data_IF_519965328880
#
_entry.id   IF_519965328880
#
_cell.length_a   1.000
_cell.length_b   1.000
_cell.length_c   1.000
_cell.angle_alpha   90.00
_cell.angle_beta   90.00
_cell.angle_gamma   90.00
#
_symmetry.space_group_name_H-M   'P 1'
#
loop_
_entity.id
_entity.type
_entity.pdbx_description
1 polymer ?
#
# COMPACT_ATOMS: atom_id res chain seq x y z
N UNK A 1 63.53 33.76 -38.24
CA UNK A 1 63.11 33.27 -36.49
C UNK A 1 61.50 33.99 -36.94
N UNK A 2 60.91 33.25 -35.88
CA UNK A 2 59.47 33.05 -35.37
C UNK A 2 58.51 32.76 -36.36
N UNK A 3 58.15 31.47 -36.70
CA UNK A 3 56.39 31.08 -36.73
C UNK A 3 56.01 30.29 -35.68
N UNK A 4 55.41 30.68 -34.75
CA UNK A 4 54.68 29.73 -33.82
C UNK A 4 53.54 29.18 -34.35
N UNK A 5 52.49 28.01 -34.66
CA UNK A 5 51.59 27.81 -34.57
C UNK A 5 50.67 26.62 -33.98
N UNK A 6 49.44 27.05 -33.12
CA UNK A 6 48.69 26.26 -32.45
C UNK A 6 48.59 24.65 -32.44
N UNK A 7 48.80 24.52 -31.33
CA UNK A 7 47.78 23.08 -30.98
C UNK A 7 46.15 23.48 -30.91
N UNK A 8 45.85 22.80 -31.74
CA UNK A 8 44.07 22.82 -31.70
C UNK A 8 43.96 21.21 -31.10
N UNK A 9 43.66 21.41 -29.71
CA UNK A 9 42.49 20.36 -29.20
C UNK A 9 41.30 20.26 -28.89
N UNK A 10 41.03 19.16 -30.01
CA UNK A 10 39.36 18.99 -29.89
C UNK A 10 38.42 18.59 -28.43
N UNK A 11 37.91 19.51 -28.05
CA UNK A 11 37.11 19.48 -26.85
C UNK A 11 36.08 18.51 -26.94
N UNK A 12 36.08 17.27 -26.69
CA UNK A 12 35.38 16.20 -26.89
C UNK A 12 34.16 16.99 -25.61
N UNK A 13 32.80 17.45 -26.42
CA UNK A 13 31.79 17.37 -25.34
C UNK A 13 31.05 16.24 -24.62
N UNK A 14 31.16 15.89 -23.60
CA UNK A 14 30.26 14.89 -22.78
C UNK A 14 28.90 14.89 -22.68
N UNK A 15 28.31 14.18 -23.88
CA UNK A 15 26.65 14.63 -23.59
C UNK A 15 26.11 13.33 -22.56
N UNK A 16 26.05 14.16 -21.32
CA UNK A 16 25.18 13.56 -20.25
C UNK A 16 23.81 13.49 -20.60
N UNK A 17 23.43 12.79 -21.51
CA UNK A 17 22.18 12.46 -21.69
C UNK A 17 21.89 10.51 -21.10
N UNK A 18 21.88 11.07 -19.43
CA UNK A 18 21.09 10.19 -18.29
C UNK A 18 19.30 10.15 -19.20
N UNK A 19 19.50 8.78 -19.98
CA UNK A 19 18.31 8.41 -20.43
C UNK A 19 17.51 7.43 -19.22
N UNK A 20 16.64 8.16 -18.67
CA UNK A 20 16.09 7.46 -17.39
C UNK A 20 14.78 6.52 -17.97
N UNK A 21 15.60 5.39 -18.08
CA UNK A 21 14.38 4.58 -19.16
C UNK A 21 13.34 4.04 -18.13
N UNK A 22 12.05 4.45 -18.24
CA UNK A 22 10.61 4.47 -17.70
C UNK A 22 10.43 2.95 -18.07
N UNK A 23 11.02 1.78 -17.31
CA UNK A 23 10.68 0.18 -17.32
C UNK A 23 9.46 0.62 -16.91
N UNK A 24 8.30 -0.32 -18.16
CA UNK A 24 7.06 0.17 -18.57
C UNK A 24 7.09 -1.89 -17.42
N UNK A 25 6.21 -1.40 -16.60
CA UNK A 25 5.99 -2.13 -15.43
C UNK A 25 4.94 -2.97 -15.70
N UNK A 26 4.98 -4.55 -16.05
CA UNK A 26 4.20 -5.66 -16.87
C UNK A 26 2.99 -5.55 -15.93
N UNK A 27 1.64 -4.81 -16.19
CA UNK A 27 0.42 -5.44 -14.96
C UNK A 27 -0.49 -6.36 -15.72
N UNK A 28 -0.26 -7.24 -14.71
CA UNK A 28 -0.93 -8.55 -14.65
C UNK A 28 -2.36 -8.00 -15.02
N UNK A 29 -3.14 -8.53 -15.81
CA UNK A 29 -4.75 -8.26 -16.41
C UNK A 29 -5.35 -8.92 -15.47
N UNK A 30 -5.93 -8.36 -14.25
CA UNK A 30 -6.88 -8.50 -13.41
C UNK A 30 -8.10 -9.10 -13.57
N UNK A 31 -8.11 -10.37 -13.85
CA UNK A 31 -9.68 -10.89 -14.19
C UNK A 31 -10.20 -10.74 -13.23
N UNK A 32 -11.65 -10.47 -13.81
CA UNK A 32 -13.48 -9.61 -12.96
C UNK A 32 -12.96 -10.02 -11.26
N UNK A 33 -12.99 -9.22 -10.49
CA UNK A 33 -13.42 -9.75 -9.21
C UNK A 33 -15.09 -9.44 -9.06
N UNK A 34 -15.51 -10.44 -8.11
CA UNK A 34 -17.03 -10.40 -8.05
C UNK A 34 -17.20 -10.65 -6.70
N UNK A 35 -18.51 -10.42 -6.43
CA UNK A 35 -19.12 -11.15 -5.51
C UNK A 35 -19.23 -12.33 -4.92
N UNK A 36 -19.38 -13.00 -5.80
CA UNK A 36 -19.48 -14.45 -6.32
C UNK A 36 -17.57 -15.30 -6.11
N UNK A 37 -16.86 -14.68 -6.01
CA UNK A 37 -15.32 -14.70 -5.37
C UNK A 37 -14.61 -14.85 -4.18
N UNK A 38 -15.90 -14.72 -3.11
CA UNK A 38 -15.56 -13.88 -1.80
C UNK A 38 -15.73 -15.53 -0.55
N UNK A 39 -15.39 -16.12 -0.14
CA UNK A 39 -15.49 -16.87 0.65
C UNK A 39 -16.89 -16.74 1.62
N UNK A 40 -17.53 -17.57 1.34
CA UNK A 40 -19.00 -17.31 2.77
C UNK A 40 -18.37 -17.10 4.37
N UNK A 41 -17.07 -17.84 4.70
CA UNK A 41 -16.65 -17.24 5.99
C UNK A 41 -16.39 -15.85 6.01
N UNK A 42 -16.22 -14.68 5.20
CA UNK A 42 -15.51 -13.43 5.05
C UNK A 42 -17.37 -13.02 4.84
N UNK A 43 -18.08 -13.42 3.80
CA UNK A 43 -19.06 -12.56 3.64
C UNK A 43 -20.18 -12.89 5.01
N UNK A 44 -19.91 -13.44 5.95
CA UNK A 44 -20.90 -13.87 7.05
C UNK A 44 -20.57 -13.09 8.36
N UNK A 45 -18.95 -12.44 8.21
CA UNK A 45 -19.21 -11.43 9.08
C UNK A 45 -19.57 -10.24 9.81
N UNK A 46 -19.93 -10.10 10.64
CA UNK A 46 -20.57 -9.22 11.46
C UNK A 46 -20.58 -7.81 11.02
N UNK A 47 -20.75 -6.86 10.49
CA UNK A 47 -20.64 -5.32 10.10
C UNK A 47 -19.31 -5.42 8.80
N UNK A 48 -18.80 -6.36 8.37
CA UNK A 48 -17.86 -6.37 7.14
C UNK A 48 -18.68 -5.26 6.09
N UNK A 49 -17.65 -4.68 5.19
CA UNK A 49 -18.30 -4.19 4.08
C UNK A 49 -16.82 -4.87 3.31
N UNK A 50 -17.37 -5.47 2.20
CA UNK A 50 -16.41 -5.58 1.25
C UNK A 50 -15.78 -4.30 0.59
N UNK A 51 -14.69 -3.77 0.10
CA UNK A 51 -13.87 -2.85 -0.35
C UNK A 51 -13.83 -2.84 -1.48
N UNK A 52 -13.38 -3.99 -2.11
CA UNK A 52 -12.51 -4.87 -3.28
C UNK A 52 -12.01 -5.54 -3.13
N UNK A 53 -11.01 -5.75 -4.12
CA UNK A 53 -10.18 -7.18 -4.21
C UNK A 53 -9.65 -7.42 -5.57
N UNK A 54 -8.74 -8.04 -5.95
CA UNK A 54 -8.10 -8.29 -7.29
C UNK A 54 -7.64 -9.65 -7.08
N UNK A 55 -7.95 -10.69 -8.86
CA UNK A 55 -8.32 -11.72 -8.93
C UNK A 55 -7.45 -11.93 -9.88
N UNK A 56 -5.85 -12.93 -10.06
CA UNK A 56 -4.95 -13.00 -11.15
C UNK A 56 -4.39 -14.30 -11.12
N UNK A 57 -4.05 -15.07 -11.86
CA UNK A 57 -3.35 -16.09 -12.47
C UNK A 57 -1.65 -15.80 -12.55
N UNK A 58 -0.84 -16.51 -12.11
CA UNK A 58 0.62 -16.04 -11.87
C UNK A 58 1.20 -17.47 -12.53
N UNK A 59 2.43 -17.86 -12.47
CA UNK A 59 3.59 -19.36 -12.63
C UNK A 59 2.89 -19.75 -11.16
N UNK A 60 2.52 -19.61 -10.35
CA UNK A 60 2.51 -20.20 -9.15
C UNK A 60 1.24 -20.74 -8.35
N UNK A 61 -0.47 -20.16 -9.47
CA UNK A 61 -1.12 -20.61 -9.34
C UNK A 61 -2.54 -19.45 -9.82
N UNK A 62 -3.31 -19.56 -8.99
CA UNK A 62 -4.74 -18.37 -9.08
C UNK A 62 -4.95 -17.94 -7.46
N UNK A 63 -4.68 -16.73 -7.96
CA UNK A 63 -4.82 -15.90 -6.25
C UNK A 63 -5.75 -15.27 -6.27
N UNK A 64 -6.64 -14.73 -5.12
CA UNK A 64 -7.58 -13.61 -4.77
C UNK A 64 -6.92 -13.05 -3.76
N UNK A 65 -7.02 -11.68 -3.80
CA UNK A 65 -6.66 -10.53 -2.82
C UNK A 65 -8.16 -10.24 -2.36
N UNK A 66 -8.64 -9.83 -1.03
CA UNK A 66 -9.94 -9.54 -0.44
C UNK A 66 -9.84 -8.48 0.46
N UNK A 67 -10.16 -7.03 0.52
CA UNK A 67 -9.97 -6.10 0.78
C UNK A 67 -11.58 -5.80 2.00
N UNK A 68 -11.48 -5.62 3.13
CA UNK A 68 -12.56 -5.95 3.81
C UNK A 68 -12.34 -4.92 5.03
N UNK A 69 -13.69 -4.35 5.52
CA UNK A 69 -13.29 -2.91 6.61
C UNK A 69 -15.06 -3.28 7.14
N UNK A 70 -14.53 -3.42 8.72
CA UNK A 70 -15.62 -3.53 9.55
C UNK A 70 -15.22 -1.50 10.08
N UNK A 71 -16.30 -0.89 9.53
CA UNK A 71 -16.74 0.23 10.07
C UNK A 71 -16.86 0.46 11.84
N UNK A 72 -16.59 1.45 12.29
CA UNK A 72 -16.87 2.02 13.53
C UNK A 72 -18.30 1.40 14.69
N UNK A 73 -17.50 0.36 15.36
CA UNK A 73 -18.68 0.03 16.36
C UNK A 73 -17.98 -0.08 17.87
N UNK A 74 -19.12 -0.38 19.14
CA UNK A 74 -18.30 -0.15 20.26
C UNK A 74 -17.71 -1.75 20.38
N UNK A 75 -17.04 -1.85 21.54
CA UNK A 75 -16.85 -3.15 21.72
C UNK A 75 -16.61 -2.61 23.60
N UNK A 76 -17.01 -3.75 24.17
CA UNK A 76 -16.75 -3.78 25.87
C UNK A 76 -15.14 -3.66 26.02
N UNK A 77 -14.67 -3.04 27.09
CA UNK A 77 -13.57 -2.60 27.63
C UNK A 77 -12.90 -4.25 28.55
N UNK A 78 -11.95 -5.11 28.44
CA UNK A 78 -11.84 -6.10 29.00
C UNK A 78 -11.14 -5.31 30.38
N UNK A 79 -10.71 -4.16 30.86
CA UNK A 79 -10.22 -3.88 31.77
C UNK A 79 -11.35 -2.93 32.70
N UNK A 80 -12.45 -2.54 32.06
CA UNK A 80 -13.54 -1.84 32.75
C UNK A 80 -14.90 -2.70 32.10
N UNK A 81 -15.60 -3.34 32.31
CA UNK A 81 -16.77 -4.03 31.70
C UNK A 81 -17.72 -2.99 31.53
N UNK A 82 -17.79 -2.06 32.02
CA UNK A 82 -18.71 -0.73 32.27
C UNK A 82 -18.60 0.48 31.14
N UNK A 83 -17.52 0.23 31.01
CA UNK A 83 -17.20 1.17 29.59
C UNK A 83 -16.99 0.35 28.06
N UNK A 84 -17.37 1.39 27.15
CA UNK A 84 -17.09 0.64 25.80
C UNK A 84 -15.99 1.83 25.44
N UNK A 85 -15.22 0.88 24.06
CA UNK A 85 -14.20 1.27 23.43
C UNK A 85 -14.42 1.53 21.87
N UNK A 86 -14.51 2.64 21.30
CA UNK A 86 -14.72 2.76 19.80
C UNK A 86 -13.34 1.68 19.35
N UNK A 87 -13.94 0.97 18.18
CA UNK A 87 -13.13 0.02 17.57
C UNK A 87 -13.28 0.01 15.80
N UNK A 88 -12.39 0.39 15.13
CA UNK A 88 -12.52 -0.46 13.42
C UNK A 88 -11.32 -1.39 13.26
N UNK A 89 -11.76 -2.12 11.85
CA UNK A 89 -10.69 -3.06 11.31
C UNK A 89 -10.90 -2.45 10.46
N UNK A 90 -9.21 -2.73 9.73
CA UNK A 90 -9.52 -3.52 8.47
C UNK A 90 -8.70 -4.44 7.89
N UNK A 91 -8.85 -5.33 6.90
CA UNK A 91 -8.78 -6.86 6.88
C UNK A 91 -8.24 -6.98 5.67
N UNK A 92 -7.16 -7.43 5.33
CA UNK A 92 -6.95 -8.20 3.71
C UNK A 92 -6.54 -9.40 3.95
N UNK A 93 -7.11 -10.52 2.58
CA UNK A 93 -6.84 -11.64 2.68
C UNK A 93 -6.76 -11.97 1.54
N UNK A 94 -5.02 -12.79 1.63
CA UNK A 94 -4.64 -13.21 0.14
C UNK A 94 -4.65 -14.53 0.25
N UNK A 95 -5.87 -15.33 -0.77
CA UNK A 95 -5.88 -17.08 -1.28
C UNK A 95 -5.01 -17.52 -2.71
N UNK A 96 -4.42 -18.40 -2.03
CA UNK A 96 -3.95 -19.15 -3.53
C UNK A 96 -4.45 -20.03 -3.36
N UNK A 97 -5.52 -20.54 -4.68
CA UNK A 97 -5.47 -21.75 -5.20
C UNK A 97 -6.85 -22.13 -4.21
N UNK A 98 -7.89 -21.12 -3.83
CA UNK A 98 -8.98 -21.31 -3.25
C UNK A 98 -8.59 -21.36 -1.16
N UNK A 99 -7.12 -21.28 -1.03
CA UNK A 99 -6.65 -21.53 0.16
C UNK A 99 -5.96 -20.11 0.70
N UNK A 100 -6.53 -20.02 1.95
CA UNK A 100 -6.15 -18.30 2.26
C UNK A 100 -4.33 -18.60 2.90
N UNK A 101 -3.76 -18.30 2.42
CA UNK A 101 -1.89 -17.82 2.55
C UNK A 101 -1.92 -16.57 3.67
N UNK A 102 -2.24 -15.77 3.16
CA UNK A 102 -1.58 -14.67 3.87
C UNK A 102 -3.13 -13.76 4.64
N UNK A 103 -3.13 -13.14 5.98
CA UNK A 103 -3.65 -11.94 6.21
C UNK A 103 -3.22 -10.89 6.86
N UNK A 104 -4.22 -10.23 6.51
CA UNK A 104 -3.35 -8.42 6.97
C UNK A 104 -4.28 -8.26 7.80
N UNK A 105 -4.26 -7.53 8.97
CA UNK A 105 -5.17 -6.74 9.44
C UNK A 105 -5.10 -5.59 10.62
N UNK A 106 -5.17 -4.64 10.73
CA UNK A 106 -5.06 -3.70 11.67
C UNK A 106 -6.66 -3.27 12.06
N UNK A 107 -6.37 -2.92 13.30
CA UNK A 107 -7.54 -2.90 14.71
C UNK A 107 -7.14 -1.45 15.27
N UNK A 108 -7.63 -0.73 15.12
CA UNK A 108 -7.46 0.93 15.82
C UNK A 108 -8.87 0.71 17.08
N UNK A 109 -8.80 1.01 18.58
CA UNK A 109 -8.96 1.24 19.60
C UNK A 109 -8.97 2.22 20.06
N UNK A 110 -10.03 2.75 20.66
CA UNK A 110 -9.56 4.21 21.81
C UNK A 110 -11.53 4.26 22.14
N UNK A 111 -11.11 4.94 23.38
CA UNK A 111 -12.25 5.16 24.54
C UNK A 111 -12.85 6.28 24.04
N UNK A 112 -12.44 7.89 23.82
CA UNK A 112 -13.46 8.94 23.71
C UNK A 112 -12.83 9.47 22.24
N UNK A 113 -12.54 8.51 21.01
CA UNK A 113 -11.61 9.64 20.21
C UNK A 113 -12.72 8.68 18.88
N UNK A 114 -13.08 9.81 17.58
CA UNK A 114 -13.30 9.58 16.45
C UNK A 114 -12.51 8.49 15.59
N UNK A 115 -12.04 7.49 15.38
CA UNK A 115 -11.76 7.01 14.77
C UNK A 115 -11.70 6.07 13.44
N UNK A 116 -11.20 5.66 12.47
CA UNK A 116 -11.05 5.60 11.25
C UNK A 116 -10.06 4.53 10.06
N UNK A 117 -10.00 3.73 9.76
CA UNK A 117 -9.27 2.48 8.77
C UNK A 117 -10.25 2.58 7.71
N UNK A 118 -9.24 2.85 6.76
CA UNK A 118 -10.23 2.55 5.37
C UNK A 118 -9.17 2.32 4.25
N UNK A 119 -9.08 1.49 3.18
CA UNK A 119 -8.64 0.95 2.05
C UNK A 119 -8.39 2.75 1.02
N UNK A 120 -7.35 2.75 0.39
CA UNK A 120 -7.68 3.39 -1.13
C UNK A 120 -7.88 2.57 -2.02
N UNK A 121 -8.61 2.16 -2.29
CA UNK A 121 -9.10 1.19 -3.31
C UNK A 121 -8.46 1.26 -4.65
N UNK A 122 -8.26 2.73 -4.86
CA UNK A 122 -7.26 2.84 -6.41
C UNK A 122 -6.08 2.55 -6.28
N UNK A 123 -5.48 2.74 -4.65
CA UNK A 123 -4.36 2.35 -4.99
C UNK A 123 -3.96 0.98 -4.99
N UNK A 124 -5.52 -0.30 -4.93
CA UNK A 124 -5.09 -1.46 -5.09
C UNK A 124 -4.53 -1.65 -6.70
N UNK A 125 -3.33 -2.74 -6.69
CA UNK A 125 -2.59 -3.29 -7.37
C UNK A 125 -1.89 -4.30 -7.68
N UNK A 126 -1.69 -5.03 -8.65
CA UNK A 126 -1.28 -6.48 -9.00
C UNK A 126 -0.41 -6.54 -10.29
N UNK A 127 0.94 -6.37 -10.00
CA UNK A 127 1.93 -6.50 -10.95
C UNK A 127 3.10 -7.49 -10.83
N UNK A 128 3.63 -7.82 -12.18
CA UNK A 128 5.00 -8.24 -11.78
C UNK A 128 6.17 -7.00 -12.07
N UNK A 129 6.55 -6.50 -10.53
CA UNK A 129 7.46 -6.12 -10.58
C UNK A 129 8.79 -6.06 -10.57
N UNK A 130 9.08 -7.31 -10.94
CA UNK A 130 10.84 -7.81 -10.99
C UNK A 130 10.79 -8.78 -11.97
N UNK A 131 9.59 -9.22 -12.88
CA UNK A 131 9.42 -9.87 -14.14
C UNK A 131 9.73 -11.00 -14.51
N UNK A 132 9.56 -11.76 -13.17
CA UNK A 132 9.53 -12.76 -12.69
C UNK A 132 8.89 -14.06 -12.98
N UNK A 133 7.61 -13.62 -13.52
CA UNK A 133 6.04 -13.91 -13.78
C UNK A 133 5.38 -14.50 -12.32
N UNK A 134 5.38 -13.73 -11.30
CA UNK A 134 4.78 -13.42 -10.19
C UNK A 134 4.07 -12.55 -9.50
N UNK A 135 2.86 -12.74 -9.50
CA UNK A 135 1.65 -10.96 -8.94
C UNK A 135 2.40 -10.70 -7.75
N UNK A 136 2.90 -9.28 -7.25
CA UNK A 136 2.80 -8.89 -6.32
C UNK A 136 1.50 -7.89 -6.01
N UNK A 137 0.79 -8.11 -4.76
CA UNK A 137 -0.32 -7.44 -4.50
C UNK A 137 0.11 -6.22 -3.77
N UNK A 138 -0.54 -5.10 -4.15
CA UNK A 138 0.06 -4.00 -3.22
C UNK A 138 -1.40 -3.15 -2.84
N UNK A 139 -1.38 -3.08 -1.35
CA UNK A 139 -2.50 -1.68 -1.53
C UNK A 139 -2.93 -0.87 -0.21
N UNK A 140 -3.25 -0.25 -0.03
CA UNK A 140 -3.21 0.97 1.08
C UNK A 140 -4.61 0.88 2.07
N UNK A 141 -3.68 1.44 3.03
CA UNK A 141 -4.86 2.04 4.40
C UNK A 141 -4.24 3.16 4.72
N UNK A 142 -5.37 4.25 5.00
CA UNK A 142 -5.59 5.50 5.49
C UNK A 142 -6.20 5.12 6.85
N UNK A 143 -5.61 5.49 7.70
CA UNK A 143 -6.17 5.68 9.23
C UNK A 143 -5.87 6.89 10.09
N UNK A 144 -6.66 7.35 10.99
CA UNK A 144 -6.47 8.55 11.16
C UNK A 144 -7.34 8.61 12.76
N UNK A 145 -7.10 9.25 13.88
CA UNK A 145 -7.68 9.25 15.06
C UNK A 145 -7.65 10.53 15.40
N UNK A 146 -9.27 11.09 16.21
CA UNK A 146 -9.10 12.85 16.08
C UNK A 146 -9.24 12.34 17.79
N UNK A 147 -8.54 13.59 18.49
CA UNK A 147 -8.77 13.44 19.82
C UNK A 147 -8.67 14.82 20.66
N UNK A 148 -9.49 16.00 20.35
CA UNK A 148 -10.10 17.37 20.14
C UNK A 148 -9.09 17.95 19.15
N UNK A 149 -7.67 17.41 18.35
CA UNK A 149 -7.34 17.69 17.63
C UNK A 149 -6.86 17.36 16.97
N UNK A 150 -7.03 17.61 15.30
CA UNK A 150 -6.63 16.86 14.03
C UNK A 150 -5.19 16.74 13.95
N UNK A 151 -4.77 15.16 14.08
CA UNK A 151 -3.37 15.03 13.81
C UNK A 151 -3.38 14.48 12.36
N UNK A 152 -1.96 14.35 11.83
CA UNK A 152 -2.03 14.25 10.44
C UNK A 152 -2.31 12.45 10.59
N UNK A 153 -2.90 12.32 9.04
CA UNK A 153 -3.66 11.01 9.05
C UNK A 153 -2.29 9.94 8.72
N UNK A 154 -1.79 8.86 9.50
CA UNK A 154 -1.46 7.51 9.10
C UNK A 154 -1.70 6.74 8.04
N UNK A 155 -0.20 6.44 7.10
CA UNK A 155 -0.69 5.91 6.10
C UNK A 155 0.22 4.30 6.04
N UNK A 156 -0.56 3.38 5.70
CA UNK A 156 0.11 1.73 5.94
C UNK A 156 0.15 1.39 4.52
N UNK A 157 1.38 1.20 3.61
CA UNK A 157 0.95 0.45 2.57
C UNK A 157 1.75 -1.34 2.81
N UNK A 158 0.59 -2.10 2.28
CA UNK A 158 1.77 -3.60 2.61
C UNK A 158 1.52 -4.20 1.30
N UNK A 159 2.43 -4.98 0.81
CA UNK A 159 2.48 -5.66 -0.67
C UNK A 159 3.06 -6.97 -0.20
N UNK A 160 1.72 -8.01 -0.60
CA UNK A 160 2.01 -9.07 -0.59
C UNK A 160 2.57 -10.01 -1.49
N UNK A 161 3.46 -11.03 -1.47
CA UNK A 161 3.83 -12.02 -2.40
C UNK A 161 3.39 -13.48 -1.77
N UNK A 162 3.49 -14.13 -2.65
CA UNK A 162 2.89 -15.54 -1.69
C UNK A 162 3.69 -16.02 -0.37
N UNK A 163 5.28 -16.12 -0.81
CA UNK A 163 5.99 -16.32 0.27
C UNK A 163 6.50 -14.81 1.42
N UNK A 164 6.29 -13.61 0.91
CA UNK A 164 6.17 -12.45 1.50
C UNK A 164 5.39 -11.74 1.94
N UNK A 165 5.55 -10.65 2.98
CA UNK A 165 4.60 -9.30 3.21
C UNK A 165 5.67 -8.70 3.28
N UNK A 166 5.30 -7.37 2.79
CA UNK A 166 6.40 -5.79 3.09
C UNK A 166 5.67 -5.00 3.48
N UNK A 167 5.63 -3.97 4.35
CA UNK A 167 4.82 -3.03 5.05
C UNK A 167 6.06 -1.66 4.87
N UNK A 168 4.96 -0.58 4.38
CA UNK A 168 5.68 0.60 4.66
C UNK A 168 4.61 1.62 5.30
N UNK A 169 4.61 2.32 6.65
CA UNK A 169 3.96 3.12 7.52
C UNK A 169 4.66 4.26 7.64
N UNK A 170 3.52 5.59 8.00
CA UNK A 170 3.96 7.13 7.61
C UNK A 170 2.78 7.94 7.66
N UNK A 171 2.98 9.00 7.60
CA UNK A 171 2.38 10.13 7.95
C UNK A 171 1.76 10.76 6.64
N UNK A 172 0.72 11.12 6.38
CA UNK A 172 0.30 11.82 4.96
C UNK A 172 0.59 13.60 5.62
N UNK A 173 1.09 14.25 4.41
CA UNK A 173 1.12 15.45 3.89
C UNK A 173 -0.33 16.17 3.93
N UNK A 174 -0.16 17.26 5.24
CA UNK A 174 -1.99 17.89 5.55
C UNK A 174 -1.13 19.47 5.28
N UNK A 175 -1.93 19.94 4.15
CA UNK A 175 -1.54 22.10 3.68
C UNK A 175 -2.57 22.27 4.89
N UNK A 176 -3.54 21.61 5.54
CA UNK A 176 -4.57 22.28 6.37
C UNK A 176 -3.48 22.30 8.16
N UNK A 177 -2.94 21.40 8.20
CA UNK A 177 -1.68 21.17 9.41
C UNK A 177 -0.50 21.80 9.64
N UNK A 178 -0.50 22.12 8.31
CA UNK A 178 0.91 22.44 7.78
C UNK A 178 1.94 21.25 8.35
N UNK A 179 1.58 20.64 7.56
CA UNK A 179 2.21 18.91 7.96
C UNK A 179 3.18 18.51 7.21
N UNK A 180 4.24 18.11 7.38
CA UNK A 180 5.37 17.42 5.97
C UNK A 180 5.15 16.45 6.41
N UNK A 181 4.54 15.18 5.42
CA UNK A 181 4.30 13.40 5.70
C UNK A 181 5.78 13.10 6.29
N UNK A 182 6.17 12.01 6.30
CA UNK A 182 6.83 11.26 6.74
C UNK A 182 6.90 9.65 6.64
N UNK A 183 7.81 9.11 6.52
CA UNK A 183 8.15 7.34 6.34
C UNK A 183 9.05 6.97 7.34
N UNK A 184 8.11 5.79 7.97
CA UNK A 184 9.26 5.25 8.80
C UNK A 184 10.77 5.14 8.14
N UNK A 185 11.75 4.79 8.79
CA UNK A 185 13.58 4.53 8.55
C UNK A 185 13.20 3.18 8.89
N UNK A 186 12.43 1.97 9.47
CA UNK A 186 12.45 0.29 8.97
C UNK A 186 11.33 0.33 7.98
N UNK A 187 10.94 0.73 7.34
CA UNK A 187 9.93 0.30 6.39
C UNK A 187 10.79 -0.92 4.83
N UNK A 188 10.37 -1.91 4.79
CA UNK A 188 11.13 -2.26 3.86
C UNK A 188 12.19 -2.97 3.12
N UNK A 189 12.47 -3.03 4.51
CA UNK A 189 14.21 -3.38 4.63
C UNK A 189 15.11 -4.48 4.29
N UNK A 190 13.87 -5.34 4.28
CA UNK A 190 14.38 -6.50 3.29
C UNK A 190 13.60 -6.35 1.83
N UNK A 191 12.83 -6.23 1.53
CA UNK A 191 12.29 -5.91 0.03
C UNK A 191 12.99 -5.61 -0.84
N UNK A 192 12.44 -6.84 -2.20
CA UNK A 192 13.27 -6.52 -2.94
C UNK A 192 13.41 -5.39 -4.31
N UNK A 193 14.21 -4.87 -4.87
CA UNK A 193 14.45 -3.30 -5.22
C UNK A 193 13.28 -3.14 -5.92
N UNK A 194 13.18 -4.03 -6.74
CA UNK A 194 11.70 -3.71 -7.88
C UNK A 194 10.33 -3.64 -7.05
N UNK A 195 10.12 -4.37 -5.57
CA UNK A 195 8.85 -4.11 -5.11
C UNK A 195 9.28 -2.43 -4.55
N UNK A 196 10.26 -2.30 -4.17
CA UNK A 196 10.52 -1.25 -3.07
C UNK A 196 9.92 -0.02 -4.32
N UNK A 197 10.57 0.02 -5.17
CA UNK A 197 10.42 1.35 -6.12
C UNK A 197 8.75 1.36 -6.42
N UNK A 198 8.18 -0.07 -6.67
CA UNK A 198 6.83 0.41 -7.30
C UNK A 198 5.96 0.44 -5.74
N UNK A 199 6.08 0.26 -4.66
CA UNK A 199 5.38 0.75 -3.46
C UNK A 199 5.75 2.01 -3.19
N UNK A 200 6.80 2.99 -3.49
CA UNK A 200 7.03 3.99 -3.56
C UNK A 200 6.38 5.02 -3.89
N UNK A 201 6.14 4.54 -5.82
CA UNK A 201 5.44 5.13 -6.74
C UNK A 201 3.70 5.10 -6.12
N UNK A 202 3.51 4.38 -5.78
CA UNK A 202 2.15 3.82 -4.98
C UNK A 202 2.05 4.96 -3.93
N UNK A 203 3.20 5.09 -3.00
CA UNK A 203 3.12 5.81 -1.92
C UNK A 203 2.97 7.37 -2.28
N UNK A 204 3.80 8.00 -2.94
CA UNK A 204 3.84 9.49 -3.71
C UNK A 204 2.62 9.48 -4.15
N UNK A 205 2.05 8.86 -4.84
CA UNK A 205 0.63 8.66 -5.12
C UNK A 205 -0.55 9.63 -4.30
N UNK A 206 -0.42 8.76 -3.15
CA UNK A 206 -1.31 8.72 -1.99
C UNK A 206 -0.77 9.50 -0.85
N UNK A 207 -0.13 10.20 -0.76
CA UNK A 207 0.97 10.69 0.59
C UNK A 207 0.71 12.04 0.85
N UNK A 208 -0.10 12.95 -0.05
CA UNK A 208 -0.59 13.99 0.22
C UNK A 208 -2.35 13.95 0.44
N UNK A 209 -2.76 14.35 1.33
CA UNK A 209 -4.21 15.28 1.16
C UNK A 209 -5.25 15.61 0.60
N UNK A 210 -5.79 14.91 -0.05
CA UNK A 210 -7.09 15.38 -1.50
C UNK A 210 -7.47 15.90 -0.76
N UNK A 211 -7.72 17.43 -1.43
CA UNK A 211 -9.07 18.54 -0.79
C UNK A 211 -10.50 18.08 -1.54
#
# INVERSE_FOLDING_TARGET
MALIGMFACQEAKKDDSKTTQTEQVEKFTPETFSETDIPENIKKQEKAKIIGGAKWKDKQGSFLLILVEIPLFKKLSKESPNDSINQVEAQAYLFKNGIQIQKYLIVESHKVFDIDAKFIKEATTVVDSDKNDIGEATFLIKHYMYAGAVVPSQLKLITFTDESKYEMEGTISSKILNYKGSIDKNNFTNAPAPILTQAKQIWEKFWEEKQ
#
